data_IF_732697102819
#
_entry.id   IF_732697102819
#
_cell.length_a   1.000
_cell.length_b   1.000
_cell.length_c   1.000
_cell.angle_alpha   90.00
_cell.angle_beta   90.00
_cell.angle_gamma   90.00
#
_symmetry.space_group_name_H-M   'P 1'
#
loop_
_entity.id
_entity.type
_entity.pdbx_description
1 polymer ?
#
# COMPACT_ATOMS: atom_id res chain seq x y z
N UNK A 1 -14.96 -4.05 -16.31
CA UNK A 1 -14.43 -4.67 -14.88
C UNK A 1 -14.61 -2.54 -14.17
N UNK A 2 -14.80 -2.49 -13.12
CA UNK A 2 -15.03 -1.30 -12.78
C UNK A 2 -13.82 -1.23 -11.87
N UNK A 3 -12.65 -0.25 -11.55
CA UNK A 3 -11.64 0.48 -10.69
C UNK A 3 -11.92 0.34 -9.77
N UNK A 4 -11.48 0.20 -8.49
CA UNK A 4 -11.89 0.99 -6.71
C UNK A 4 -12.05 2.70 -6.77
N UNK A 5 -11.07 2.93 -7.89
CA UNK A 5 -10.97 4.89 -8.04
C UNK A 5 -12.22 5.01 -8.64
N UNK A 6 -13.24 4.37 -9.16
CA UNK A 6 -14.64 4.47 -10.23
C UNK A 6 -15.55 4.36 -9.38
N UNK A 7 -15.58 3.99 -8.02
CA UNK A 7 -16.62 4.10 -7.22
C UNK A 7 -16.22 4.40 -5.91
N UNK A 8 -16.68 6.06 -4.88
CA UNK A 8 -16.27 6.37 -4.35
C UNK A 8 -16.44 5.96 -2.75
N UNK A 9 -17.34 4.64 -2.84
CA UNK A 9 -17.50 4.01 -1.14
C UNK A 9 -16.88 2.85 -1.60
N UNK A 10 -16.22 2.36 -2.45
CA UNK A 10 -15.55 1.69 -2.65
C UNK A 10 -13.99 1.75 -1.77
N UNK A 11 -13.86 3.03 -2.64
CA UNK A 11 -12.44 3.88 -2.22
C UNK A 11 -12.07 4.12 -0.97
N UNK A 12 -13.59 4.23 -0.33
CA UNK A 12 -13.63 4.97 1.27
C UNK A 12 -13.35 3.56 1.88
N UNK A 13 -14.13 2.69 1.73
CA UNK A 13 -13.79 1.17 2.30
C UNK A 13 -12.24 0.66 2.32
N UNK A 14 -11.64 0.85 1.30
CA UNK A 14 -9.87 0.50 1.09
C UNK A 14 -9.02 1.65 1.90
N UNK A 15 -9.59 3.08 1.60
CA UNK A 15 -8.76 3.82 2.82
C UNK A 15 -9.22 3.74 3.63
N UNK A 16 -9.94 3.28 5.03
CA UNK A 16 -10.00 2.71 5.77
C UNK A 16 -9.33 1.68 6.57
N UNK A 17 -8.96 0.76 5.28
CA UNK A 17 -8.27 -0.68 5.76
C UNK A 17 -6.42 -0.64 5.66
N UNK A 18 -5.83 1.24 5.05
CA UNK A 18 -4.75 1.74 5.56
C UNK A 18 -4.39 2.74 6.64
N UNK A 19 -2.91 1.85 7.16
CA UNK A 19 -2.94 3.07 8.41
C UNK A 19 -2.97 4.40 7.98
N UNK A 20 -2.60 4.76 6.87
CA UNK A 20 -2.08 5.98 6.03
C UNK A 20 -3.35 6.92 5.80
N UNK A 21 -4.69 5.82 5.81
CA UNK A 21 -5.76 6.74 5.31
C UNK A 21 -5.52 7.31 3.88
N UNK A 22 -4.89 7.02 2.92
CA UNK A 22 -4.86 7.16 1.40
C UNK A 22 -5.25 5.98 0.66
N UNK A 23 -5.15 6.14 -0.49
CA UNK A 23 -4.93 4.94 -2.02
C UNK A 23 -3.58 5.37 -2.21
N UNK A 24 -2.95 4.62 -2.04
CA UNK A 24 -1.06 4.56 -3.12
C UNK A 24 -1.57 4.79 -4.19
N UNK A 25 -0.60 5.48 -4.67
CA UNK A 25 -0.17 6.07 -6.13
C UNK A 25 0.80 4.80 -6.58
N UNK A 26 0.41 4.56 -8.20
CA UNK A 26 2.01 4.11 -8.82
C UNK A 26 3.38 4.00 -8.35
N UNK A 27 3.02 5.61 -8.16
CA UNK A 27 4.77 6.40 -8.20
C UNK A 27 5.36 5.51 -5.99
N UNK A 28 4.57 5.46 -5.49
CA UNK A 28 4.89 4.71 -4.00
C UNK A 28 5.44 3.53 -4.32
N UNK A 29 4.80 2.19 -5.39
CA UNK A 29 5.56 1.44 -5.24
C UNK A 29 6.93 1.98 -6.22
N UNK A 30 6.72 2.34 -7.21
CA UNK A 30 8.17 2.91 -7.96
C UNK A 30 8.69 3.20 -7.15
N UNK A 31 8.84 3.95 -6.11
CA UNK A 31 9.67 4.29 -5.52
C UNK A 31 10.81 3.62 -4.60
N UNK A 32 9.55 2.33 -3.62
CA UNK A 32 10.18 0.96 -3.33
C UNK A 32 11.22 0.29 -4.07
N UNK A 33 10.90 0.11 -5.31
CA UNK A 33 11.30 -0.40 -6.42
C UNK A 33 13.21 0.22 -7.17
N UNK A 34 12.64 1.60 -7.16
CA UNK A 34 14.31 2.48 -7.25
C UNK A 34 14.88 2.25 -5.87
N UNK A 35 14.34 2.37 -4.81
CA UNK A 35 15.54 1.93 -3.57
C UNK A 35 15.97 0.85 -3.27
N UNK A 36 15.34 -0.25 -3.61
CA UNK A 36 15.41 -1.32 -3.89
C UNK A 36 16.63 -2.45 -4.80
N UNK A 37 17.04 -1.64 -6.23
CA UNK A 37 17.39 -1.74 -7.07
C UNK A 37 18.73 -0.91 -6.86
N UNK A 38 18.81 0.32 -5.85
CA UNK A 38 20.14 1.13 -5.19
C UNK A 38 21.12 0.62 -4.90
N UNK A 39 22.19 1.24 -4.66
CA UNK A 39 23.45 0.66 -4.26
C UNK A 39 22.87 0.77 -2.56
N UNK A 40 22.04 1.40 -2.04
CA UNK A 40 21.61 1.89 -0.54
C UNK A 40 21.24 0.44 -0.03
N UNK A 41 20.49 -0.54 -0.84
CA UNK A 41 19.71 -1.53 -0.55
C UNK A 41 21.03 -3.00 -0.87
N UNK A 42 21.79 -2.77 -0.48
CA UNK A 42 23.13 -3.98 -1.23
C UNK A 42 23.06 -4.73 0.21
N UNK A 43 22.44 -4.97 1.16
CA UNK A 43 22.53 -6.08 2.23
C UNK A 43 20.72 -6.54 2.36
N UNK A 44 20.18 -5.94 1.35
CA UNK A 44 18.59 -6.45 1.27
C UNK A 44 18.51 -7.13 0.23
N UNK A 45 17.72 -8.67 0.67
CA UNK A 45 17.58 -9.34 -0.63
C UNK A 45 16.80 -10.67 0.79
N UNK A 46 15.95 -11.47 -0.50
CA UNK A 46 15.04 -12.42 0.29
C UNK A 46 14.01 -11.95 1.28
N UNK A 47 13.20 -10.62 0.94
CA UNK A 47 12.79 -10.18 1.61
C UNK A 47 11.38 -9.82 0.35
N UNK A 48 10.16 -9.72 1.07
CA UNK A 48 8.85 -9.19 0.71
C UNK A 48 8.69 -7.92 1.12
N UNK A 49 8.70 -6.29 0.79
CA UNK A 49 8.76 -5.16 1.16
C UNK A 49 7.15 -4.81 0.86
N UNK A 50 6.11 -4.48 1.67
CA UNK A 50 4.71 -4.01 1.31
C UNK A 50 4.68 -2.84 1.33
N UNK A 51 3.94 -2.45 0.52
CA UNK A 51 4.14 -0.87 -0.35
C UNK A 51 2.16 -0.96 -0.47
N UNK A 52 1.72 -1.19 0.69
CA UNK A 52 0.21 -0.95 0.69
C UNK A 52 -0.90 -0.04 1.93
N UNK A 53 0.16 1.20 2.23
CA UNK A 53 -0.23 1.75 3.18
C UNK A 53 -0.78 1.73 4.61
N UNK A 54 -0.10 0.19 4.84
CA UNK A 54 0.11 -0.19 6.71
C UNK A 54 -1.30 -1.59 5.88
N UNK A 55 -1.87 -1.45 5.14
CA UNK A 55 -2.77 -2.66 5.35
C UNK A 55 -2.76 -4.03 5.76
N UNK A 56 -1.49 -4.46 5.33
CA UNK A 56 -1.20 -5.60 5.81
C UNK A 56 -0.66 -5.88 7.34
N UNK A 57 -0.35 -4.56 8.06
CA UNK A 57 0.15 -4.71 9.32
C UNK A 57 -1.39 -3.98 10.65
N UNK A 58 -2.38 -3.71 9.62
CA UNK A 58 -3.30 -4.11 10.60
C UNK A 58 -4.30 -5.02 10.30
N UNK A 59 -5.06 -5.78 11.66
CA UNK A 59 -5.75 -6.53 12.01
C UNK A 59 -6.57 -6.96 10.61
N UNK A 60 -6.50 -6.66 9.71
CA UNK A 60 -7.70 -6.74 8.59
C UNK A 60 -9.16 -6.27 8.67
N UNK A 61 -9.18 -5.72 9.92
CA UNK A 61 -10.66 -4.77 10.34
C UNK A 61 -10.88 -3.41 9.75
N UNK A 62 -11.89 -3.04 9.30
CA UNK A 62 -12.40 -1.69 8.97
C UNK A 62 -12.71 -1.73 10.51
N UNK A 63 -12.43 -0.23 10.79
CA UNK A 63 -12.79 0.66 11.96
C UNK A 63 -14.59 1.20 12.00
N UNK A 64 -14.83 -0.44 11.92
CA UNK A 64 -16.43 -0.47 12.32
C UNK A 64 -16.63 -0.56 13.83
N UNK A 65 -15.93 -0.17 14.27
CA UNK A 65 -17.01 0.60 15.75
C UNK A 65 -16.17 2.04 16.30
#
# INVERSE_FOLDING_TARGET
>A
MSYVVDDPEKAARFIERTALGCLGEPEDVAAVIVFLASPEAGFVTGETVAVDGGALASNGQLSMF
#
